data_IF_879305031873
#
_entry.id   IF_879305031873
#
_cell.length_a   1.000
_cell.length_b   1.000
_cell.length_c   1.000
_cell.angle_alpha   90.00
_cell.angle_beta   90.00
_cell.angle_gamma   90.00
#
_symmetry.space_group_name_H-M   'P 1'
#
loop_
_entity.id
_entity.type
_entity.pdbx_description
1 polymer ?
#
# COMPACT_ATOMS: atom_id res chain seq x y z
N UNK A 1 -16.48 18.45 9.71
CA UNK A 1 -15.50 17.98 8.73
C UNK A 1 -14.57 17.82 9.53
N UNK A 2 -14.14 16.04 9.57
CA UNK A 2 -13.15 15.62 10.22
C UNK A 2 -11.90 15.70 9.21
N UNK A 3 -10.87 14.93 9.46
CA UNK A 3 -9.87 14.89 8.79
C UNK A 3 -10.28 13.55 7.49
N UNK A 4 -11.56 12.58 8.64
CA UNK A 4 -11.30 11.64 7.78
C UNK A 4 -12.39 11.77 6.86
N UNK A 5 -13.59 12.12 6.52
CA UNK A 5 -14.23 12.63 5.66
C UNK A 5 -14.09 13.50 4.65
N UNK A 6 -12.87 14.29 5.13
CA UNK A 6 -11.93 15.05 3.63
C UNK A 6 -11.78 13.94 2.81
N UNK A 7 -11.11 12.60 3.21
CA UNK A 7 -10.46 12.03 2.17
C UNK A 7 -11.39 10.99 1.67
N UNK A 8 -12.86 11.08 2.26
CA UNK A 8 -14.06 9.83 1.59
C UNK A 8 -13.99 10.87 -0.01
N UNK A 9 -14.06 12.39 0.24
CA UNK A 9 -14.45 13.70 -0.86
C UNK A 9 -13.49 13.36 -2.07
N UNK A 10 -12.60 13.55 -2.43
CA UNK A 10 -11.55 13.43 -3.17
C UNK A 10 -11.68 11.66 -3.65
N UNK A 11 -12.04 10.69 -2.81
CA UNK A 11 -12.39 8.80 -3.45
C UNK A 11 -13.56 8.89 -4.02
N UNK A 12 -14.42 9.82 -4.22
CA UNK A 12 -15.74 9.56 -4.37
C UNK A 12 -15.77 9.00 -6.18
N UNK A 13 -16.15 7.86 -5.98
CA UNK A 13 -16.08 7.08 -7.72
C UNK A 13 -15.14 6.43 -7.82
N UNK A 14 -13.88 6.67 -7.08
CA UNK A 14 -12.45 5.88 -7.17
C UNK A 14 -12.81 4.03 -6.72
N UNK A 15 -13.87 3.71 -6.62
CA UNK A 15 -14.53 2.08 -5.82
C UNK A 15 -13.36 2.42 -4.40
N UNK A 16 -13.32 3.01 -3.01
CA UNK A 16 -12.90 3.28 -1.93
C UNK A 16 -14.12 2.75 -1.33
N UNK A 17 -15.08 3.16 -1.43
CA UNK A 17 -16.57 2.78 -1.41
C UNK A 17 -16.61 1.09 -1.26
N UNK A 18 -17.04 0.43 -1.92
CA UNK A 18 -17.38 -0.56 -2.64
C UNK A 18 -15.94 -1.66 -2.06
N UNK A 19 -14.85 -1.47 -1.95
CA UNK A 19 -13.64 -2.05 -1.67
C UNK A 19 -13.86 -2.34 -0.28
N UNK A 20 -13.92 -0.72 0.72
CA UNK A 20 -14.34 -1.30 1.79
C UNK A 20 -15.52 -2.25 2.35
N UNK A 21 -16.98 -1.71 1.42
CA UNK A 21 -17.78 -2.90 1.51
C UNK A 21 -17.86 -4.12 1.30
N UNK A 22 -16.65 -4.70 1.19
CA UNK A 22 -15.72 -5.97 1.09
C UNK A 22 -15.63 -6.15 2.50
N UNK A 23 -15.20 -5.56 3.44
CA UNK A 23 -14.86 -6.06 4.84
C UNK A 23 -16.25 -5.68 5.81
N UNK A 24 -16.88 -4.68 5.48
CA UNK A 24 -18.02 -3.60 6.93
C UNK A 24 -18.99 -3.62 5.56
N UNK A 25 -20.36 -3.41 6.43
CA UNK A 25 -21.61 -3.85 6.18
C UNK A 25 -21.78 -2.51 5.09
N UNK A 26 -22.51 -2.33 3.88
CA UNK A 26 -22.51 -1.09 3.32
C UNK A 26 -22.89 -0.07 4.13
N UNK A 27 -24.00 0.21 4.70
CA UNK A 27 -24.71 1.22 5.75
C UNK A 27 -23.32 2.01 6.82
N UNK A 28 -22.54 0.73 7.26
CA UNK A 28 -21.30 1.28 8.46
C UNK A 28 -20.58 2.07 6.95
N UNK A 29 -20.01 1.62 6.01
CA UNK A 29 -19.27 2.29 5.22
C UNK A 29 -19.48 4.01 5.00
N UNK A 30 -21.16 3.93 5.18
CA UNK A 30 -21.18 5.36 4.36
C UNK A 30 -20.72 6.30 5.86
N UNK A 31 -21.62 5.44 6.69
CA UNK A 31 -21.32 6.23 8.15
C UNK A 31 -19.16 6.80 8.71
N UNK A 32 -19.00 5.28 7.91
CA UNK A 32 -16.84 5.30 8.24
C UNK A 32 -16.65 6.50 7.06
N UNK A 33 -17.66 6.93 6.01
CA UNK A 33 -16.85 7.89 4.71
C UNK A 33 -17.59 9.35 5.54
N UNK A 34 -18.82 9.25 6.31
CA UNK A 34 -19.14 10.93 6.68
C UNK A 34 -19.04 10.88 8.23
N UNK A 35 -18.16 10.24 8.51
CA UNK A 35 -17.04 10.35 9.66
C UNK A 35 -18.03 10.11 11.42
N UNK A 36 -18.88 9.12 11.23
CA UNK A 36 -20.08 9.27 12.65
C UNK A 36 -19.19 7.94 13.01
N UNK A 37 -18.69 7.23 12.05
CA UNK A 37 -18.05 5.86 12.92
C UNK A 37 -16.73 5.94 12.62
N UNK A 38 -15.79 6.89 13.24
CA UNK A 38 -14.69 7.04 13.29
C UNK A 38 -13.64 6.13 13.72
N UNK A 39 -13.87 5.20 14.81
CA UNK A 39 -12.69 4.08 15.07
C UNK A 39 -12.76 2.90 13.59
N UNK A 40 -14.03 2.54 13.21
CA UNK A 40 -13.55 1.54 11.89
C UNK A 40 -13.40 2.44 10.64
N UNK A 41 -14.02 4.03 10.97
CA UNK A 41 -12.94 4.24 9.57
C UNK A 41 -11.74 4.27 9.72
N UNK A 42 -11.01 4.68 10.71
CA UNK A 42 -9.71 4.62 11.08
C UNK A 42 -8.48 3.23 10.58
N UNK A 43 -9.66 2.23 11.32
CA UNK A 43 -9.07 0.78 11.08
C UNK A 43 -9.07 0.57 9.17
N UNK A 44 -10.57 1.11 8.86
CA UNK A 44 -10.53 0.60 7.45
C UNK A 44 -9.91 1.02 6.47
N UNK A 45 -9.20 2.59 6.53
CA UNK A 45 -8.52 3.44 5.71
C UNK A 45 -6.88 2.41 5.92
N UNK A 46 -6.50 2.51 7.23
CA UNK A 46 -5.32 1.47 7.88
C UNK A 46 -4.76 0.10 6.66
N UNK A 47 -6.23 -0.67 6.74
CA UNK A 47 -6.28 -1.85 6.16
C UNK A 47 -6.25 -1.63 4.43
N UNK A 48 -7.09 -0.99 3.78
CA UNK A 48 -6.46 -0.52 2.41
C UNK A 48 -5.16 -0.03 2.23
N UNK A 49 -4.12 1.19 3.01
CA UNK A 49 -3.16 1.31 3.14
C UNK A 49 -2.24 -0.43 3.44
N UNK A 50 -2.41 -1.16 4.12
CA UNK A 50 -1.66 -2.58 4.15
C UNK A 50 -1.94 -3.31 3.12
N UNK A 51 -3.35 -2.83 2.48
CA UNK A 51 -3.36 -4.26 1.09
C UNK A 51 -2.97 -3.26 0.13
N UNK A 52 -2.61 -2.21 0.00
CA UNK A 52 -2.07 -1.75 -0.97
C UNK A 52 -1.17 -1.57 -1.69
N UNK A 53 -0.24 -1.56 -0.19
CA UNK A 53 1.48 -1.72 0.18
C UNK A 53 1.54 -3.38 0.11
N UNK A 54 0.95 -4.42 0.20
CA UNK A 54 1.28 -5.77 0.45
C UNK A 54 0.97 -5.61 -1.80
N UNK A 55 0.11 -5.68 -2.28
CA UNK A 55 0.18 -5.27 -3.77
C UNK A 55 1.21 -4.69 -4.70
N UNK A 56 1.97 -3.48 -3.98
CA UNK A 56 2.69 -2.73 -4.53
C UNK A 56 4.16 -3.93 -4.30
N UNK A 57 3.84 -4.29 -3.41
CA UNK A 57 5.42 -5.25 -3.16
C UNK A 57 5.46 -6.49 -3.79
N UNK A 58 4.27 -6.92 -3.78
CA UNK A 58 4.06 -8.24 -4.79
C UNK A 58 4.51 -8.19 -6.22
N UNK A 59 4.33 -6.95 -6.63
CA UNK A 59 4.32 -6.57 -7.55
C UNK A 59 5.84 -6.37 -8.23
N UNK A 60 6.60 -5.96 -7.12
CA UNK A 60 8.13 -6.00 -7.17
C UNK A 60 8.86 -6.91 -7.21
N UNK A 61 8.11 -8.02 -6.13
CA UNK A 61 8.74 -9.52 -5.76
C UNK A 61 8.21 -10.05 -7.37
N UNK A 62 7.14 -10.35 -7.67
CA UNK A 62 6.76 -11.74 -8.32
C UNK A 62 7.70 -11.20 -9.80
N UNK A 63 8.19 -12.44 -10.65
CA UNK A 63 8.96 -12.32 -11.45
C UNK A 63 7.76 -13.55 -12.82
N UNK A 64 6.61 -13.59 -12.07
CA UNK A 64 5.90 -14.16 -13.30
C UNK A 64 4.70 -13.51 -13.08
N UNK A 65 4.80 -12.61 -13.88
CA UNK A 65 2.72 -12.27 -14.79
C UNK A 65 2.78 -11.26 -15.90
N UNK A 66 2.28 -12.07 -16.97
CA UNK A 66 2.27 -11.23 -18.34
C UNK A 66 1.46 -10.07 -18.11
N UNK A 67 0.99 -9.31 -17.65
CA UNK A 67 0.66 -8.05 -18.02
C UNK A 67 1.30 -6.33 -17.76
N UNK A 68 2.68 -6.82 -18.09
CA UNK A 68 3.96 -5.69 -17.92
C UNK A 68 4.48 -5.53 -19.01
N UNK A 69 4.20 -5.42 -19.59
CA UNK A 69 4.91 -5.19 -21.63
C UNK A 69 4.77 -3.78 -21.73
N UNK A 70 4.85 -2.93 -20.33
CA UNK A 70 4.76 -1.44 -20.44
C UNK A 70 5.80 -0.94 -19.51
N UNK A 71 6.07 -1.69 -18.21
CA UNK A 71 6.98 -1.19 -17.43
C UNK A 71 8.50 -1.74 -17.07
N UNK A 72 9.26 -0.94 -17.80
CA UNK A 72 10.98 -1.26 -17.87
C UNK A 72 11.36 -0.95 -15.88
N UNK A 73 10.41 -1.72 -14.92
CA UNK A 73 11.25 -2.18 -14.31
C UNK A 73 11.79 -3.87 -13.77
N UNK A 74 13.12 -3.41 -14.09
CA UNK A 74 13.52 -4.83 -13.64
C UNK A 74 13.20 -5.64 -12.57
N UNK A 75 12.36 -6.79 -12.46
CA UNK A 75 11.80 -7.85 -11.50
C UNK A 75 13.04 -8.04 -10.29
N UNK A 76 12.39 -8.34 -9.58
CA UNK A 76 13.84 -8.84 -8.55
C UNK A 76 14.48 -10.08 -9.03
N UNK A 77 15.31 -10.29 -8.90
CA UNK A 77 16.38 -11.67 -9.20
C UNK A 77 16.16 -12.20 -8.70
N UNK A 78 15.94 -13.63 -8.87
CA UNK A 78 15.33 -14.84 -8.31
C UNK A 78 15.91 -14.78 -6.71
N UNK A 79 17.22 -14.38 -6.40
CA UNK A 79 17.89 -14.26 -5.57
C UNK A 79 18.26 -13.61 -5.01
N UNK A 80 17.24 -11.88 -4.53
CA UNK A 80 16.78 -10.84 -4.32
C UNK A 80 15.50 -11.22 -3.56
N UNK A 81 14.32 -12.26 -3.90
CA UNK A 81 12.97 -12.65 -3.55
C UNK A 81 13.42 -13.63 -2.60
N UNK A 82 14.51 -14.77 -3.10
CA UNK A 82 15.00 -15.96 -1.51
C UNK A 82 15.30 -14.93 -0.71
N UNK A 83 16.21 -13.57 -0.51
CA UNK A 83 16.56 -12.98 0.58
C UNK A 83 15.52 -12.17 0.93
N UNK A 84 14.40 -11.63 0.56
CA UNK A 84 13.33 -11.10 0.97
C UNK A 84 12.55 -12.02 1.47
N UNK A 85 12.04 -13.60 1.25
CA UNK A 85 11.37 -14.45 2.11
C UNK A 85 12.40 -14.91 3.44
N UNK A 86 13.96 -14.99 3.48
CA UNK A 86 14.46 -15.01 4.55
C UNK A 86 14.16 -14.24 5.68
N UNK A 87 14.40 -12.88 4.93
CA UNK A 87 13.99 -11.82 6.02
C UNK A 87 12.57 -11.31 6.46
N UNK A 88 11.63 -11.75 6.01
CA UNK A 88 10.08 -12.23 6.16
C UNK A 88 10.31 -13.01 7.27
N UNK A 89 10.55 -14.47 7.21
CA UNK A 89 10.77 -14.88 7.61
C UNK A 89 11.53 -15.51 9.55
N UNK A 90 12.60 -14.36 9.50
CA UNK A 90 13.20 -13.69 10.74
C UNK A 90 12.34 -12.78 11.32
N UNK A 91 11.55 -11.84 10.57
CA UNK A 91 10.90 -11.08 11.50
C UNK A 91 9.78 -11.68 11.96
N UNK A 92 9.06 -12.79 11.66
CA UNK A 92 8.25 -13.74 12.11
C UNK A 92 8.63 -14.45 13.13
N UNK A 93 10.22 -14.87 13.69
CA UNK A 93 10.19 -15.52 14.81
C UNK A 93 11.21 -14.45 15.69
N UNK A 94 11.39 -13.57 15.57
CA UNK A 94 12.22 -12.37 16.31
C UNK A 94 11.65 -11.06 16.26
N UNK A 95 11.88 -10.71 17.75
CA UNK A 95 10.81 -9.28 17.76
C UNK A 95 11.73 -7.96 17.75
N UNK A 96 12.81 -8.39 17.38
CA UNK A 96 14.19 -7.39 17.15
C UNK A 96 14.39 -7.17 15.43
N UNK A 97 14.51 -5.81 14.88
CA UNK A 97 15.22 -6.43 13.43
C UNK A 97 16.72 -6.49 13.63
N UNK A 98 17.27 -7.43 12.57
CA UNK A 98 18.88 -7.66 12.59
C UNK A 98 19.37 -6.57 12.36
N UNK A 99 20.42 -6.27 12.89
CA UNK A 99 21.51 -5.20 12.92
C UNK A 99 22.36 -6.19 11.37
N UNK A 100 22.05 -6.31 10.79
CA UNK A 100 23.00 -7.20 10.14
C UNK A 100 22.28 -7.05 8.62
N UNK A 101 20.87 -7.06 8.58
CA UNK A 101 20.28 -6.12 7.15
C UNK A 101 21.38 -4.86 7.07
N UNK A 102 22.50 -5.18 6.03
CA UNK A 102 22.88 -4.10 5.54
C UNK A 102 22.16 -3.07 4.98
N UNK A 103 21.73 -1.41 5.47
CA UNK A 103 21.25 -0.58 5.61
C UNK A 103 21.11 -0.51 3.88
N UNK A 104 22.48 -0.38 2.99
CA UNK A 104 22.72 -0.61 1.74
C UNK A 104 21.53 -1.38 0.95
N UNK A 105 21.22 -2.37 1.22
CA UNK A 105 20.12 -3.31 0.82
C UNK A 105 18.74 -3.18 0.82
N UNK A 106 18.22 -2.50 2.24
CA UNK A 106 17.07 -2.44 2.66
C UNK A 106 17.09 -0.60 1.43
N UNK A 107 17.47 -0.01 1.73
CA UNK A 107 17.98 1.43 1.05
C UNK A 107 17.32 0.97 -0.70
N UNK A 108 17.73 0.08 -0.97
CA UNK A 108 17.61 -0.29 -2.50
C UNK A 108 16.54 -0.44 -2.70
N UNK A 109 15.96 -1.22 -1.57
CA UNK A 109 14.43 -2.00 -1.95
C UNK A 109 13.81 -0.61 -1.89
N UNK A 110 14.01 -0.04 -0.61
CA UNK A 110 12.77 1.53 -0.56
C UNK A 110 13.30 2.09 -1.73
N UNK A 111 14.68 2.61 -2.41
CA UNK A 111 14.73 3.22 -3.29
C UNK A 111 13.70 2.85 -4.85
N UNK A 112 13.62 0.81 -5.13
CA UNK A 112 12.67 0.86 -5.98
C UNK A 112 11.65 0.60 -5.85
N UNK A 113 11.07 0.71 -4.97
CA UNK A 113 9.60 1.02 -4.33
C UNK A 113 9.31 2.45 -4.63
N UNK A 114 10.34 3.87 -4.68
CA UNK A 114 10.11 4.72 -4.16
C UNK A 114 9.89 5.14 -6.00
N UNK A 115 11.00 4.81 -6.72
CA UNK A 115 10.94 4.91 -8.39
C UNK A 115 9.68 3.68 -8.89
N UNK A 116 8.99 3.03 -8.19
CA UNK A 116 7.88 2.34 -8.82
C UNK A 116 6.59 3.48 -8.18
N UNK A 117 6.41 3.43 -6.81
CA UNK A 117 5.45 4.75 -7.02
C UNK A 117 5.64 6.32 -7.81
N UNK A 118 6.68 6.77 -8.28
CA UNK A 118 7.05 7.87 -8.99
C UNK A 118 6.57 7.53 -10.54
N UNK A 119 6.62 6.28 -10.90
CA UNK A 119 6.26 5.57 -12.21
C UNK A 119 4.86 6.05 -12.24
N UNK A 120 4.36 4.67 -11.57
CA UNK A 120 2.66 4.76 -11.21
C UNK A 120 2.16 6.02 -11.48
N UNK A 121 2.58 7.33 -10.73
CA UNK A 121 1.79 8.49 -10.96
C UNK A 121 1.99 9.13 -12.29
N UNK A 122 2.17 8.44 -13.17
CA UNK A 122 1.49 8.71 -14.55
C UNK A 122 0.42 8.28 -14.74
N UNK A 123 -0.17 6.99 -14.41
CA UNK A 123 -1.74 7.37 -14.50
C UNK A 123 -2.76 7.70 -13.71
N UNK A 124 -4.02 8.04 -13.94
CA UNK A 124 -4.76 9.18 -13.53
C UNK A 124 -4.79 8.38 -12.11
N UNK A 125 -5.54 7.43 -12.10
CA UNK A 125 -6.12 6.43 -11.42
C UNK A 125 -4.90 6.06 -9.70
N UNK A 126 -3.91 5.62 -10.51
CA UNK A 126 -2.69 5.24 -9.24
C UNK A 126 -2.54 6.43 -8.51
N UNK A 127 -2.31 7.52 -9.36
CA UNK A 127 -1.75 8.80 -8.50
C UNK A 127 -3.10 9.07 -7.78
N UNK A 128 -4.05 9.56 -8.20
CA UNK A 128 -5.41 9.06 -7.10
C UNK A 128 -4.70 8.20 -5.47
N UNK A 129 -4.63 7.45 -5.72
CA UNK A 129 -4.27 6.13 -4.50
C UNK A 129 -3.00 6.33 -4.20
N UNK A 130 -1.84 6.58 -4.55
CA UNK A 130 -0.78 6.61 -4.32
C UNK A 130 -0.23 7.76 -3.83
N UNK A 131 -0.37 8.52 -4.43
CA UNK A 131 -0.26 10.18 -4.14
C UNK A 131 -1.21 11.08 -3.46
N UNK A 132 -2.60 11.02 -3.18
CA UNK A 132 -3.61 11.23 -2.63
C UNK A 132 -4.41 10.69 -1.52
N UNK A 133 -4.59 9.27 -1.65
CA UNK A 133 -4.93 8.55 -0.16
C UNK A 133 -3.76 7.94 0.45
N UNK A 134 -2.82 7.39 0.03
CA UNK A 134 -1.71 7.02 1.06
C UNK A 134 -0.93 8.03 1.72
N UNK A 135 -0.91 9.29 0.85
CA UNK A 135 -0.49 10.13 1.99
C UNK A 135 -1.42 11.11 3.03
N UNK A 136 -2.39 11.32 2.27
CA UNK A 136 -3.42 11.50 3.61
C UNK A 136 -3.57 10.70 4.90
N UNK A 137 -3.48 9.00 4.43
CA UNK A 137 -3.25 8.15 5.65
C UNK A 137 -2.02 8.61 6.32
N UNK A 138 -0.63 8.65 5.84
CA UNK A 138 0.45 8.86 6.55
C UNK A 138 0.05 10.44 7.49
N UNK A 139 -0.42 11.28 7.13
CA UNK A 139 -1.10 12.11 8.30
C UNK A 139 -1.85 11.72 9.15
N UNK A 140 -2.40 10.16 9.43
CA UNK A 140 -3.35 9.56 10.32
C UNK A 140 -2.62 9.26 11.30
N UNK A 141 -1.20 8.71 10.87
CA UNK A 141 -0.37 7.70 12.20
C UNK A 141 0.46 9.05 12.56
#
# INVERSE_FOLDING_TARGET
>A
MSFLGCIGRPMENSGLKDLLSTVYAENTVGHMLDEKAVNRAVRGHFLVDDALNTLLLEKLVSTEDTCVDTLKIEPFSESEVAKANEIINELKVEKCVPNSLTDIKVNTMIARFDNLKTYLSKFRTARLWIFTYMDMIDNLK
#
